data_IF_095916449884
#
_entry.id   IF_095916449884
#
_cell.length_a   1.000
_cell.length_b   1.000
_cell.length_c   1.000
_cell.angle_alpha   90.00
_cell.angle_beta   90.00
_cell.angle_gamma   90.00
#
_symmetry.space_group_name_H-M   'P 1'
#
loop_
_entity.id
_entity.type
_entity.pdbx_description
1 polymer ?
#
# COMPACT_ATOMS: atom_id res chain seq x y z
N UNK A 1 -24.32 26.36 -13.46
CA UNK A 1 -24.56 25.23 -13.40
C UNK A 1 -23.87 24.62 -15.08
N UNK A 2 -22.89 24.24 -14.73
CA UNK A 2 -22.21 23.70 -16.00
C UNK A 2 -22.53 22.00 -16.39
N UNK A 3 -23.26 21.46 -17.07
CA UNK A 3 -23.61 20.06 -17.45
C UNK A 3 -22.55 19.63 -18.12
N UNK A 4 -20.87 19.18 -17.54
CA UNK A 4 -20.18 18.26 -17.91
C UNK A 4 -20.58 17.24 -18.79
N UNK A 5 -20.29 17.20 -19.95
CA UNK A 5 -21.04 15.93 -20.57
C UNK A 5 -20.59 14.52 -20.15
N UNK A 6 -21.02 13.73 -19.33
CA UNK A 6 -20.06 12.52 -18.99
C UNK A 6 -20.05 11.52 -20.76
N UNK A 7 -18.97 11.66 -21.21
CA UNK A 7 -18.44 10.35 -21.90
C UNK A 7 -18.59 9.24 -21.30
N UNK A 8 -19.81 8.34 -21.25
CA UNK A 8 -19.48 6.99 -20.36
C UNK A 8 -18.87 6.39 -21.76
N UNK A 9 -17.65 5.68 -21.77
CA UNK A 9 -16.74 5.00 -22.58
C UNK A 9 -17.35 3.50 -21.69
N UNK A 10 -18.56 3.00 -21.66
CA UNK A 10 -19.07 1.98 -21.56
C UNK A 10 -17.95 0.84 -22.49
N UNK A 11 -17.00 0.04 -22.08
CA UNK A 11 -16.37 -0.70 -22.76
C UNK A 11 -16.18 -2.12 -22.67
N UNK A 12 -17.59 -2.58 -23.32
CA UNK A 12 -17.63 -4.58 -23.06
C UNK A 12 -16.79 -4.66 -24.23
N UNK A 13 -15.69 -4.86 -23.96
CA UNK A 13 -14.30 -6.11 -25.19
C UNK A 13 -13.41 -6.96 -24.40
N UNK A 14 -13.35 -7.97 -25.16
CA UNK A 14 -13.06 -9.30 -24.78
C UNK A 14 -12.15 -8.65 -25.57
N UNK A 15 -10.51 -8.69 -25.05
CA UNK A 15 -9.29 -8.31 -26.17
C UNK A 15 -8.98 -7.20 -27.51
N UNK A 16 -8.62 -6.31 -26.18
CA UNK A 16 -7.66 -5.39 -27.61
C UNK A 16 -6.94 -4.15 -26.35
N UNK A 17 -6.07 -3.79 -26.84
CA UNK A 17 -5.39 -2.93 -26.18
C UNK A 17 -5.75 -1.11 -27.10
N UNK A 18 -5.98 0.22 -25.80
CA UNK A 18 -6.59 1.00 -26.22
C UNK A 18 -5.28 2.05 -25.76
N UNK A 19 -4.60 2.12 -26.99
CA UNK A 19 -3.97 3.80 -26.46
C UNK A 19 -4.33 4.76 -26.31
N UNK A 20 -3.91 5.36 -25.08
CA UNK A 20 -4.20 6.87 -25.35
C UNK A 20 -5.76 7.49 -24.99
N UNK A 21 -6.15 6.94 -23.48
CA UNK A 21 -7.66 7.93 -23.23
C UNK A 21 -6.94 8.85 -22.44
N UNK A 22 -7.12 10.15 -23.55
CA UNK A 22 -6.45 11.18 -22.84
C UNK A 22 -8.38 12.00 -22.05
N UNK A 23 -8.10 12.46 -20.45
CA UNK A 23 -9.66 12.95 -20.11
C UNK A 23 -10.33 11.98 -19.99
N UNK A 24 -10.59 10.90 -20.01
CA UNK A 24 -11.81 10.36 -20.51
C UNK A 24 -12.52 9.76 -18.81
N UNK A 25 -13.73 9.87 -18.32
CA UNK A 25 -14.23 9.10 -17.21
C UNK A 25 -14.91 8.04 -17.81
N UNK A 26 -13.87 6.88 -17.01
CA UNK A 26 -13.99 5.03 -17.50
C UNK A 26 -15.31 4.13 -16.13
N UNK A 27 -15.78 3.47 -16.67
CA UNK A 27 -16.38 2.69 -15.32
C UNK A 27 -15.74 1.31 -16.41
N UNK A 28 -15.60 0.39 -15.17
CA UNK A 28 -15.48 -0.95 -15.27
C UNK A 28 -16.20 -1.54 -14.27
N UNK A 29 -16.98 -2.77 -14.72
CA UNK A 29 -17.95 -3.74 -14.47
C UNK A 29 -17.20 -5.34 -13.72
N UNK A 30 -18.11 -5.93 -13.39
CA UNK A 30 -18.33 -7.73 -13.27
C UNK A 30 -16.75 -7.73 -13.56
N UNK A 31 -15.93 -9.26 -13.58
CA UNK A 31 -15.00 -9.73 -13.75
C UNK A 31 -14.01 -9.06 -15.27
N UNK A 32 -13.99 -7.53 -15.52
CA UNK A 32 -13.70 -7.22 -16.65
C UNK A 32 -12.08 -6.70 -15.97
N UNK A 33 -10.69 -6.65 -16.67
CA UNK A 33 -9.71 -6.11 -15.60
C UNK A 33 -9.77 -4.94 -17.31
N UNK A 34 -8.82 -3.91 -16.46
CA UNK A 34 -8.72 -2.79 -17.26
C UNK A 34 -6.89 -2.11 -16.53
N UNK A 35 -6.20 -2.69 -17.48
CA UNK A 35 -4.75 -2.24 -17.70
C UNK A 35 -4.61 -0.59 -17.95
N UNK A 36 -3.64 0.12 -17.07
CA UNK A 36 -3.16 1.69 -17.55
C UNK A 36 -1.85 1.28 -17.23
N UNK A 37 -1.07 1.81 -18.58
CA UNK A 37 0.33 1.78 -19.04
C UNK A 37 0.97 3.42 -18.69
N UNK A 38 2.01 3.86 -19.29
CA UNK A 38 2.45 4.92 -19.49
C UNK A 38 1.64 6.21 -20.49
N UNK A 39 1.73 6.93 -20.43
CA UNK A 39 0.88 7.94 -21.02
C UNK A 39 -1.08 7.83 -21.00
N UNK A 40 -1.45 6.94 -20.34
CA UNK A 40 -2.49 6.80 -20.27
C UNK A 40 -3.16 8.02 -18.95
N UNK A 41 -4.13 8.93 -19.03
CA UNK A 41 -4.77 9.92 -18.33
C UNK A 41 -6.33 10.04 -17.67
N UNK A 42 -6.45 9.22 -16.57
CA UNK A 42 -7.96 8.98 -16.36
C UNK A 42 -8.20 10.31 -15.00
N UNK A 43 -9.41 10.76 -15.75
CA UNK A 43 -9.95 12.22 -15.02
C UNK A 43 -10.49 11.37 -13.79
N UNK A 44 -11.38 10.08 -14.50
CA UNK A 44 -12.21 9.60 -12.91
C UNK A 44 -12.20 8.05 -13.95
N UNK A 45 -11.87 7.17 -12.71
CA UNK A 45 -11.94 5.14 -13.44
C UNK A 45 -12.56 5.18 -11.93
N UNK A 46 -13.81 4.39 -12.33
CA UNK A 46 -14.80 3.38 -11.29
C UNK A 46 -14.68 1.88 -11.59
N UNK A 47 -14.08 1.17 -10.68
CA UNK A 47 -13.91 -0.22 -10.61
C UNK A 47 -15.24 -0.72 -9.65
N UNK A 48 -16.17 -1.41 -10.44
CA UNK A 48 -17.46 -2.56 -9.69
C UNK A 48 -16.72 -3.57 -9.71
N UNK A 49 -17.61 -4.11 -8.79
CA UNK A 49 -17.73 -5.77 -8.42
C UNK A 49 -16.69 -6.69 -8.41
N UNK A 50 -16.55 -7.80 -9.22
CA UNK A 50 -15.00 -8.42 -9.40
C UNK A 50 -13.74 -7.71 -10.47
N UNK A 51 -14.16 -6.12 -10.70
CA UNK A 51 -13.42 -5.43 -11.48
C UNK A 51 -11.54 -5.82 -10.90
N UNK A 52 -11.06 -5.38 -11.75
CA UNK A 52 -9.34 -5.87 -11.97
C UNK A 52 -8.80 -4.28 -12.18
N UNK A 53 -8.74 -3.42 -11.27
CA UNK A 53 -7.57 -2.29 -12.35
C UNK A 53 -6.10 -2.95 -12.36
N UNK A 54 -5.15 -2.81 -13.14
CA UNK A 54 -3.29 -3.07 -12.94
C UNK A 54 -3.13 -1.81 -13.40
N UNK A 55 -2.44 -0.82 -12.66
CA UNK A 55 -1.08 0.17 -12.46
C UNK A 55 0.20 0.36 -13.20
N UNK A 56 0.32 -0.01 -14.37
CA UNK A 56 2.20 0.06 -14.21
C UNK A 56 2.94 1.23 -14.75
N UNK A 57 1.76 2.68 -14.65
CA UNK A 57 2.19 4.07 -14.87
C UNK A 57 0.98 4.68 -15.65
N UNK A 58 0.94 6.07 -15.69
CA UNK A 58 0.20 6.83 -16.31
C UNK A 58 -0.39 7.61 -14.94
N UNK A 59 -1.67 8.13 -15.25
CA UNK A 59 -2.45 9.60 -13.87
C UNK A 59 -3.52 8.96 -14.10
N UNK A 60 -3.75 9.23 -12.99
CA UNK A 60 -5.03 9.01 -13.07
C UNK A 60 -5.76 10.40 -11.69
N UNK A 61 -6.43 10.94 -11.95
CA UNK A 61 -7.41 11.82 -10.98
C UNK A 61 -7.68 11.30 -10.00
N UNK A 62 -8.76 10.74 -10.06
CA UNK A 62 -9.94 9.59 -9.25
C UNK A 62 -9.69 8.16 -9.52
N UNK A 63 -9.30 7.33 -8.64
CA UNK A 63 -9.79 5.79 -8.64
C UNK A 63 -10.23 5.50 -7.79
N UNK A 64 -11.86 5.03 -8.21
CA UNK A 64 -12.93 4.43 -6.90
C UNK A 64 -13.00 3.23 -7.13
N UNK A 65 -12.76 2.36 -6.11
CA UNK A 65 -13.03 1.06 -6.38
C UNK A 65 -14.55 0.31 -5.70
N UNK A 66 -15.15 -0.41 -5.74
CA UNK A 66 -16.81 -0.82 -5.22
C UNK A 66 -16.66 -2.32 -5.46
N UNK A 67 -17.46 -2.72 -4.04
CA UNK A 67 -17.85 -4.11 -4.41
C UNK A 67 -16.81 -5.42 -4.73
N UNK A 68 -15.87 -5.81 -3.82
CA UNK A 68 -14.51 -6.27 -4.41
C UNK A 68 -13.73 -6.10 -5.32
N UNK A 69 -13.67 -5.27 -5.93
CA UNK A 69 -12.88 -4.59 -6.63
C UNK A 69 -11.52 -4.35 -6.37
N UNK A 70 -10.83 -5.23 -6.96
CA UNK A 70 -8.89 -5.12 -7.08
C UNK A 70 -8.37 -4.32 -7.39
N UNK A 71 -7.28 -3.03 -6.81
CA UNK A 71 -6.17 -2.37 -7.94
C UNK A 71 -5.10 -3.04 -7.60
N UNK A 72 -4.13 -3.39 -8.52
CA UNK A 72 -3.10 -3.56 -8.00
C UNK A 72 -1.98 -2.37 -8.95
N UNK A 73 -1.28 -1.66 -8.25
CA UNK A 73 -0.66 -0.56 -8.72
C UNK A 73 1.09 -1.19 -8.28
N UNK A 74 1.70 -1.26 -9.63
CA UNK A 74 2.87 -1.56 -9.30
C UNK A 74 3.89 -0.38 -10.06
N UNK A 75 2.82 0.91 -10.20
CA UNK A 75 3.74 2.49 -10.28
C UNK A 75 2.67 3.10 -10.85
N UNK A 76 2.87 4.54 -11.27
CA UNK A 76 1.78 6.01 -11.46
C UNK A 76 1.60 6.94 -10.81
N UNK A 77 0.69 7.57 -11.15
CA UNK A 77 0.47 9.10 -10.10
C UNK A 77 -1.11 9.22 -9.56
N UNK A 78 -1.20 9.04 -9.04
CA UNK A 78 -3.30 8.62 -8.61
C UNK A 78 -3.42 10.18 -7.39
N UNK A 79 -4.30 11.05 -7.82
CA UNK A 79 -4.53 11.64 -6.62
C UNK A 79 -5.33 11.37 -5.51
N UNK A 80 -6.31 10.63 -5.93
CA UNK A 80 -7.31 9.94 -5.20
C UNK A 80 -7.45 7.81 -5.15
N UNK A 81 -7.22 7.21 -3.97
CA UNK A 81 -7.63 6.32 -4.67
C UNK A 81 -8.64 6.11 -3.17
N UNK A 82 -9.68 5.38 -3.36
CA UNK A 82 -10.88 4.95 -2.78
C UNK A 82 -11.32 3.91 -2.93
N UNK A 83 -11.19 3.18 -1.82
CA UNK A 83 -11.92 1.99 -1.54
C UNK A 83 -13.44 1.77 -0.94
N UNK A 84 -13.94 1.07 -1.38
CA UNK A 84 -15.43 1.04 -0.52
C UNK A 84 -15.84 -0.76 -0.31
N UNK A 85 -16.51 -0.98 0.23
CA UNK A 85 -17.34 -2.83 0.24
C UNK A 85 -16.27 -3.69 -0.33
N UNK A 86 -15.52 -3.85 0.89
CA UNK A 86 -14.47 -5.19 0.40
C UNK A 86 -13.82 -5.28 -0.33
N UNK A 87 -13.25 -4.37 -0.66
CA UNK A 87 -12.18 -3.98 -1.85
C UNK A 87 -10.86 -4.25 -1.57
N UNK A 88 -9.73 -4.39 -2.55
CA UNK A 88 -8.89 -4.59 -2.05
C UNK A 88 -7.68 -3.75 -3.32
N UNK A 89 -6.70 -3.31 -2.22
CA UNK A 89 -5.36 -2.11 -3.40
C UNK A 89 -4.26 -3.05 -2.88
N UNK A 90 -3.07 -3.01 -3.80
CA UNK A 90 -1.98 -4.00 -3.55
C UNK A 90 -1.19 -2.82 -4.49
N UNK A 91 -0.06 -2.38 -3.62
CA UNK A 91 -0.03 -1.15 -3.65
C UNK A 91 2.41 -1.37 -3.74
N UNK A 92 2.66 -1.75 -4.77
CA UNK A 92 3.72 -2.16 -4.85
C UNK A 92 4.89 -1.22 -5.00
N UNK A 93 4.24 -0.15 -5.64
CA UNK A 93 4.94 1.53 -6.32
C UNK A 93 3.91 2.21 -6.45
N UNK A 94 4.31 3.41 -7.15
CA UNK A 94 3.60 5.21 -7.55
C UNK A 94 3.50 5.98 -6.21
N UNK A 95 3.14 7.13 -6.49
CA UNK A 95 2.59 8.20 -6.24
C UNK A 95 0.94 8.58 -6.14
N UNK A 96 0.76 8.40 -4.50
CA UNK A 96 -0.87 8.48 -4.09
C UNK A 96 -1.23 9.61 -3.08
N UNK A 97 -1.84 10.56 -3.46
CA UNK A 97 -1.67 11.80 -2.99
C UNK A 97 -2.92 11.06 -1.43
N UNK A 98 -3.79 10.55 -2.01
CA UNK A 98 -5.02 10.06 -1.28
C UNK A 98 -5.15 9.18 -1.02
N UNK A 99 -4.87 7.85 0.09
CA UNK A 99 -5.53 6.59 0.38
C UNK A 99 -6.93 6.82 1.45
N UNK A 100 -7.92 6.30 0.43
CA UNK A 100 -9.22 6.36 1.66
C UNK A 100 -9.86 5.12 1.82
N UNK A 101 -10.09 4.40 2.50
CA UNK A 101 -10.53 2.87 2.87
C UNK A 101 -11.52 3.14 3.78
N UNK A 102 -12.86 2.67 3.07
CA UNK A 102 -14.80 2.42 3.87
C UNK A 102 -14.70 1.08 4.09
N UNK A 103 -15.22 1.06 4.44
CA UNK A 103 -16.19 -0.84 5.23
C UNK A 103 -15.15 -1.43 5.58
N UNK A 104 -14.96 -2.54 4.40
CA UNK A 104 -14.29 -3.71 4.83
C UNK A 104 -12.90 -3.93 3.88
N UNK A 105 -12.24 -2.65 3.59
CA UNK A 105 -11.76 -2.63 2.38
C UNK A 105 -10.12 -3.13 2.74
N UNK A 106 -9.30 -3.21 1.99
CA UNK A 106 -7.78 -3.63 2.24
C UNK A 106 -7.22 -3.25 1.39
N UNK A 107 -5.89 -2.37 2.45
CA UNK A 107 -4.77 -1.94 1.70
C UNK A 107 -3.78 -2.30 1.83
N UNK A 108 -2.92 -3.36 1.06
CA UNK A 108 -1.61 -3.96 1.15
C UNK A 108 -0.70 -2.50 0.49
N UNK A 109 0.58 -2.21 1.52
CA UNK A 109 1.41 -1.20 0.75
C UNK A 109 2.90 -1.66 1.31
N UNK A 110 3.77 -1.97 0.12
CA UNK A 110 5.13 -2.07 0.03
C UNK A 110 5.92 -1.38 -0.25
N UNK A 111 6.04 -0.35 -1.38
CA UNK A 111 6.71 1.05 -1.51
C UNK A 111 6.01 2.23 -2.14
N UNK A 112 6.29 3.06 -2.63
CA UNK A 112 5.87 4.26 -3.16
C UNK A 112 5.74 5.39 -2.11
N UNK A 113 5.35 6.66 -2.98
CA UNK A 113 4.75 7.81 -2.27
C UNK A 113 3.67 7.84 -2.19
N UNK A 114 3.14 8.14 -0.69
CA UNK A 114 1.42 7.98 -0.21
C UNK A 114 1.33 9.21 0.65
N UNK A 115 1.04 10.69 0.55
CA UNK A 115 0.92 11.62 1.48
C UNK A 115 0.16 11.62 2.60
N UNK A 116 -1.39 10.72 2.07
CA UNK A 116 -2.25 10.29 3.37
C UNK A 116 -2.76 9.27 3.02
N UNK A 117 -2.92 8.39 4.19
CA UNK A 117 -3.88 7.21 4.47
C UNK A 117 -4.87 7.52 5.21
N UNK A 118 -6.40 7.35 5.38
CA UNK A 118 -7.77 7.46 5.69
C UNK A 118 -8.06 5.93 6.00
N UNK A 119 -8.44 5.93 7.23
CA UNK A 119 -9.00 3.88 7.18
C UNK A 119 -10.17 4.67 8.61
N UNK A 120 -11.23 4.41 7.25
CA UNK A 120 -12.67 4.37 8.06
C UNK A 120 -13.34 2.93 7.94
N UNK A 121 -14.06 2.91 9.17
CA UNK A 121 -15.35 1.72 9.89
C UNK A 121 -14.40 0.46 10.12
N UNK A 122 -14.29 -0.56 9.38
CA UNK A 122 -13.50 -2.06 9.64
C UNK A 122 -12.24 -2.26 8.89
N UNK A 123 -11.57 -1.32 7.78
CA UNK A 123 -10.76 -1.58 7.05
C UNK A 123 -9.46 -1.90 7.71
N UNK A 124 -8.44 -2.42 6.86
CA UNK A 124 -7.16 -2.99 7.33
C UNK A 124 -6.38 -2.12 6.47
N UNK A 125 -5.01 -1.61 6.49
CA UNK A 125 -3.77 -1.45 6.05
C UNK A 125 -2.55 -1.85 6.92
N UNK A 126 -1.96 -2.72 5.62
CA UNK A 126 -0.81 -3.67 5.69
C UNK A 126 0.56 -3.01 5.29
N UNK A 127 1.31 -1.79 5.95
CA UNK A 127 2.40 -0.98 5.77
C UNK A 127 3.34 -2.54 5.69
N UNK A 128 4.28 -2.89 4.64
CA UNK A 128 5.73 -3.86 4.72
C UNK A 128 6.78 -2.43 4.16
N UNK A 129 6.02 -1.24 3.77
CA UNK A 129 7.28 -0.22 3.49
C UNK A 129 6.26 1.40 2.69
N UNK A 130 7.18 2.68 3.22
CA UNK A 130 6.78 3.56 2.47
C UNK A 130 7.74 4.45 2.11
N UNK A 131 7.94 4.80 0.64
CA UNK A 131 8.67 5.77 0.92
C UNK A 131 8.38 7.17 1.40
N UNK A 132 7.30 7.85 1.57
CA UNK A 132 7.72 9.28 2.15
C UNK A 132 5.53 9.39 2.40
N UNK A 133 5.05 8.74 3.50
CA UNK A 133 3.90 8.62 4.48
C UNK A 133 4.02 9.95 5.29
N UNK A 134 3.28 10.75 5.19
CA UNK A 134 2.87 11.74 6.08
C UNK A 134 1.92 11.37 7.30
N UNK A 135 0.76 10.82 6.80
CA UNK A 135 -0.16 10.93 8.06
C UNK A 135 -0.94 9.59 7.60
N UNK A 136 -1.24 8.31 8.75
CA UNK A 136 -2.00 7.57 8.58
C UNK A 136 -3.03 7.99 10.01
N UNK A 137 -4.56 7.90 9.56
CA UNK A 137 -5.44 8.61 10.20
C UNK A 137 -6.45 7.78 10.45
N UNK A 138 -6.76 7.16 11.54
CA UNK A 138 -8.34 6.42 12.28
C UNK A 138 -9.03 7.16 12.12
N UNK A 139 -10.04 6.80 11.39
CA UNK A 139 -11.53 7.46 11.68
C UNK A 139 -12.59 7.11 12.37
N UNK A 140 -12.05 5.47 12.83
CA UNK A 140 -12.80 4.55 13.22
C UNK A 140 -11.89 3.79 13.77
N UNK A 141 -12.92 3.10 15.46
CA UNK A 141 -12.15 2.52 16.52
C UNK A 141 -12.07 0.82 15.94
N UNK A 142 -12.92 0.50 14.97
CA UNK A 142 -12.71 -0.82 14.09
C UNK A 142 -11.73 -1.05 13.22
N UNK A 143 -11.22 0.01 12.41
CA UNK A 143 -10.25 0.04 11.55
C UNK A 143 -8.87 -0.11 12.27
N UNK A 144 -8.18 -0.85 11.38
CA UNK A 144 -6.68 -1.38 11.82
C UNK A 144 -5.59 -1.09 10.45
N UNK A 145 -4.08 -1.10 11.57
CA UNK A 145 -3.32 -0.81 10.83
C UNK A 145 -2.04 -2.05 11.13
N UNK A 146 -1.71 -3.18 10.49
CA UNK A 146 -0.40 -3.39 10.63
C UNK A 146 0.96 -3.31 9.86
N UNK A 147 2.04 -2.58 10.54
CA UNK A 147 2.94 -2.13 10.44
C UNK A 147 4.13 -3.21 10.60
N UNK A 148 4.90 -3.35 9.18
CA UNK A 148 6.00 -4.49 9.82
C UNK A 148 7.83 -3.93 9.80
N UNK A 149 7.97 -3.16 10.80
CA UNK A 149 8.92 -2.83 11.00
C UNK A 149 9.89 -3.10 12.33
N UNK A 150 10.94 -2.25 12.11
CA UNK A 150 12.25 -2.73 13.25
C UNK A 150 12.10 -1.01 14.38
N UNK A 151 13.14 -1.36 15.29
CA UNK A 151 13.83 -0.19 15.97
C UNK A 151 12.24 1.17 16.53
N UNK A 152 10.74 0.55 16.30
CA UNK A 152 9.53 1.66 16.36
C UNK A 152 9.38 2.20 17.56
N UNK A 153 9.20 3.68 17.67
CA UNK A 153 9.26 4.67 18.60
C UNK A 153 8.16 5.35 18.16
N UNK A 154 6.83 5.37 19.31
CA UNK A 154 5.99 6.28 18.96
C UNK A 154 6.00 7.58 20.11
N UNK A 155 5.61 8.67 19.43
CA UNK A 155 5.62 10.22 20.78
C UNK A 155 5.33 10.84 19.76
N UNK A 156 4.10 12.02 20.90
CA UNK A 156 3.20 13.09 19.96
C UNK A 156 2.29 12.71 19.04
N UNK A 157 2.27 11.68 18.67
CA UNK A 157 1.22 10.89 17.59
C UNK A 157 2.20 10.94 16.61
N UNK A 158 3.11 10.85 16.70
CA UNK A 158 4.11 10.34 15.59
C UNK A 158 4.86 9.13 15.50
N UNK A 159 4.78 8.26 14.55
CA UNK A 159 5.71 7.22 14.68
C UNK A 159 6.49 7.20 14.01
N UNK A 160 7.74 5.98 14.59
CA UNK A 160 9.14 6.17 13.65
C UNK A 160 9.44 4.79 13.86
N UNK A 161 10.75 4.71 12.66
CA UNK A 161 11.37 3.11 13.01
C UNK A 161 12.51 2.81 11.59
N UNK A 162 12.25 1.59 11.16
CA UNK A 162 12.92 1.02 10.37
C UNK A 162 11.94 0.04 9.79
N UNK A 163 12.29 -0.16 8.04
CA UNK A 163 11.19 -0.44 7.45
C UNK A 163 12.44 -2.12 7.53
N UNK A 164 11.94 -2.93 6.80
CA UNK A 164 12.54 -4.21 6.63
C UNK A 164 13.60 -4.36 6.12
N UNK A 165 13.34 -3.37 5.01
CA UNK A 165 14.44 -2.78 4.13
C UNK A 165 16.22 -2.16 4.58
N UNK A 166 15.46 -1.35 5.87
CA UNK A 166 16.49 -0.74 6.73
C UNK A 166 16.56 0.64 6.59
N UNK A 167 15.45 1.08 5.36
CA UNK A 167 15.11 2.48 5.58
C UNK A 167 14.74 3.08 6.52
N UNK A 168 14.68 3.87 7.07
CA UNK A 168 14.28 5.40 7.99
C UNK A 168 12.66 5.57 7.57
N UNK A 169 11.09 5.00 8.52
CA UNK A 169 10.52 6.24 8.36
C UNK A 169 9.49 6.82 9.59
N UNK A 170 8.83 7.52 9.65
CA UNK A 170 8.86 8.84 10.36
C UNK A 170 7.72 9.67 9.81
N UNK A 171 6.47 9.25 10.50
CA UNK A 171 4.65 9.77 9.75
C UNK A 171 4.30 9.79 10.91
N UNK A 172 3.25 10.48 11.10
CA UNK A 172 1.72 11.01 11.88
C UNK A 172 0.40 9.58 11.58
N UNK A 173 0.92 8.68 12.72
CA UNK A 173 -0.06 7.93 13.23
C UNK A 173 -1.06 8.39 14.74
N UNK A 174 -2.42 8.80 14.04
CA UNK A 174 -3.01 9.41 14.73
C UNK A 174 -4.91 8.64 14.83
N UNK A 175 -5.32 8.65 15.79
CA UNK A 175 -6.72 8.83 15.59
C UNK A 175 -7.35 9.96 15.85
N UNK A 176 -8.68 10.27 14.57
CA UNK A 176 -8.99 11.24 14.40
C UNK A 176 -9.48 12.38 15.44
N UNK A 177 -9.77 11.97 16.78
CA UNK A 177 -9.92 12.63 18.28
C UNK A 177 -8.79 12.62 18.95
N UNK A 178 -7.90 12.32 18.61
CA UNK A 178 -6.76 12.44 19.77
C UNK A 178 -5.47 12.93 18.76
N UNK A 179 -5.14 14.51 18.86
CA UNK A 179 -4.20 15.07 18.24
C UNK A 179 -3.12 15.34 19.33
N UNK A 180 -2.04 14.77 18.86
CA UNK A 180 -0.64 14.89 20.30
C UNK A 180 -1.09 13.98 21.78
N UNK A 181 -1.37 12.85 21.32
CA UNK A 181 -1.37 11.73 22.04
C UNK A 181 -0.12 10.94 21.80
N UNK A 182 0.82 10.93 23.18
CA UNK A 182 1.65 10.01 22.83
C UNK A 182 2.04 8.69 23.30
N UNK A 183 0.12 8.48 23.57
CA UNK A 183 -0.13 6.42 23.61
C UNK A 183 -0.30 6.65 22.19
N UNK A 184 0.12 5.34 21.62
CA UNK A 184 -0.14 4.86 20.30
C UNK A 184 -1.48 4.41 20.16
N UNK A 185 -2.30 4.55 19.23
CA UNK A 185 -3.69 4.32 18.60
C UNK A 185 -3.41 2.47 18.95
N UNK A 186 -4.20 1.80 19.50
CA UNK A 186 -4.60 0.41 19.69
C UNK A 186 -4.64 -0.35 18.14
N UNK A 187 -5.30 0.81 17.58
CA UNK A 187 -5.42 -0.05 16.19
C UNK A 187 -4.20 -0.59 15.32
N UNK A 188 -3.01 0.03 16.02
CA UNK A 188 -1.87 -0.45 15.33
C UNK A 188 -1.09 -1.57 15.67
N UNK A 189 -0.57 -2.23 14.85
CA UNK A 189 -0.07 -3.73 15.37
C UNK A 189 0.89 -3.51 14.86
N UNK A 190 2.53 -3.70 15.58
CA UNK A 190 3.74 -4.05 15.07
C UNK A 190 4.16 -5.14 15.36
N UNK A 191 4.25 -5.75 13.54
CA UNK A 191 4.91 -6.81 13.36
C UNK A 191 6.66 -6.38 12.94
N UNK A 192 7.16 -7.23 14.24
CA UNK A 192 8.73 -7.11 13.99
C UNK A 192 9.34 -7.86 12.74
N UNK A 193 9.93 -7.90 11.78
CA UNK A 193 10.80 -8.43 10.97
C UNK A 193 11.99 -9.56 11.51
N UNK A 194 11.42 -11.05 11.42
CA UNK A 194 12.75 -11.65 11.59
C UNK A 194 14.21 -11.59 11.56
N UNK A 195 15.39 -11.73 12.01
CA UNK A 195 16.70 -11.47 11.65
C UNK A 195 16.72 -12.57 11.11
N UNK A 196 17.13 -12.57 9.89
CA UNK A 196 18.13 -13.80 9.47
C UNK A 196 18.62 -14.36 9.96
N UNK A 197 18.59 -15.44 9.94
CA UNK A 197 19.06 -17.04 11.14
C UNK A 197 20.57 -16.93 10.46
N UNK A 198 21.07 -16.21 9.79
CA UNK A 198 22.53 -16.08 9.25
C UNK A 198 23.47 -16.02 10.20
N UNK A 199 22.81 -15.17 11.56
CA UNK A 199 23.85 -14.69 12.79
C UNK A 199 23.96 -16.00 13.35
N UNK A 200 22.73 -16.78 13.67
CA UNK A 200 22.52 -17.63 14.07
C UNK A 200 24.01 -19.15 13.40
N UNK A 201 23.86 -18.93 11.99
CA UNK A 201 24.44 -19.58 11.29
C UNK A 201 26.28 -19.05 11.16
N UNK A 202 26.37 -17.75 11.66
CA UNK A 202 27.75 -17.49 11.55
C UNK A 202 28.20 -18.26 13.09
N UNK A 203 27.28 -18.09 14.02
CA UNK A 203 27.74 -18.21 15.22
C UNK A 203 28.24 -19.46 16.00
N UNK A 204 27.05 -20.65 14.93
CA UNK A 204 27.42 -22.04 15.20
C UNK A 204 28.32 -22.24 14.49
N UNK A 205 28.39 -21.91 12.88
CA UNK A 205 29.20 -22.25 11.90
C UNK A 205 31.08 -21.71 11.60
N UNK A 206 30.81 -20.74 12.58
CA UNK A 206 32.59 -20.30 12.04
C UNK A 206 33.43 -20.95 13.47
N UNK A 207 32.20 -21.50 14.94
CA UNK A 207 33.54 -22.49 15.27
C UNK A 207 33.71 -23.68 15.20
N UNK A 208 32.85 -24.11 13.95
CA UNK A 208 32.75 -25.51 13.60
C UNK A 208 34.20 -25.27 12.42
N UNK A 209 33.98 -24.30 11.72
CA UNK A 209 35.25 -24.07 10.79
C UNK A 209 36.62 -23.97 11.29
N UNK A 210 36.56 -23.47 12.72
CA UNK A 210 38.21 -23.24 13.31
C UNK A 210 38.52 -24.26 13.76
N UNK A 211 37.36 -25.74 14.86
CA UNK A 211 37.82 -26.90 15.18
C UNK A 211 38.64 -27.38 13.90
N UNK A 212 37.11 -27.31 12.30
CA UNK A 212 37.76 -28.38 11.45
C UNK A 212 39.14 -27.91 11.14
N UNK A 213 39.84 -26.98 10.97
CA UNK A 213 40.67 -26.09 10.58
C UNK A 213 42.00 -26.98 11.76
N UNK A 214 41.75 -26.73 12.54
CA UNK A 214 42.24 -27.55 13.99
C UNK A 214 43.00 -28.76 13.98
N UNK A 215 41.92 -29.55 13.07
CA UNK A 215 42.27 -31.22 13.08
C UNK A 215 42.84 -31.50 11.56
N UNK A 216 42.95 -30.56 10.24
CA UNK A 216 44.06 -31.16 9.70
C UNK A 216 44.84 -30.24 9.92
N UNK A 217 45.58 -29.12 10.91
CA UNK A 217 46.81 -29.13 11.44
C UNK A 217 47.48 -30.53 11.92
N UNK A 218 47.19 -31.05 11.96
CA UNK A 218 47.59 -32.29 12.88
C UNK A 218 47.86 -33.52 12.65
N UNK A 219 47.55 -33.49 11.17
CA UNK A 219 47.49 -34.87 10.22
C UNK A 219 48.73 -34.96 9.20
N UNK A 220 49.38 -33.34 8.95
CA UNK A 220 50.41 -32.75 8.23
C UNK A 220 51.98 -32.54 9.42
#
# INVERSE_FOLDING_TARGET
MFRIKQIIACALFAGSVLPTAALASTAIHNNTQLNIANNDDYAWLDAFDQAHVQVSGGSISYLTLHNDATANIESGDISYLTLHNDTTANIESGDISWLMLHDNSTANIENGIISWVKAYDRSFIRLTGAEDLSWLVFHSADSRAEIVANNVSYSNGHLSGNWADGRVFSFWAIHQDLYNSSVMPTNIVITQVPEPSGLLLFAVGVPFAFLWSRQRAKSA
#
